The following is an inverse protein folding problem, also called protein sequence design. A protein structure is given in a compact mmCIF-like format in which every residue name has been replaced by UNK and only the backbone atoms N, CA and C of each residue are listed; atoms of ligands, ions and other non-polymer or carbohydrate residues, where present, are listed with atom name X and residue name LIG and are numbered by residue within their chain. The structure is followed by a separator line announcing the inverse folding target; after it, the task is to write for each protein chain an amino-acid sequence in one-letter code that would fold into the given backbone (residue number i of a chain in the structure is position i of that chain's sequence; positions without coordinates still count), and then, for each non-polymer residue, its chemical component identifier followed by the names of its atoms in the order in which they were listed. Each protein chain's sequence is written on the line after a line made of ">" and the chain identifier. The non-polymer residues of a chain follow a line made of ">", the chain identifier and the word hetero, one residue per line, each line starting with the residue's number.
data_IF_026101409202
#
_entry.id   IF_026101409202
#
_cell.length_a   1.000
_cell.length_b   1.000
_cell.length_c   1.000
_cell.angle_alpha   90.00
_cell.angle_beta   90.00
_cell.angle_gamma   90.00
#
_symmetry.space_group_name_H-M   'P 1'
#
loop_
_entity.id
_entity.type
_entity.pdbx_description
1 polymer ?
#
# COMPACT_ATOMS: atom_id res chain seq x y z
N UNK A 1 -8.35 29.59 0.87
CA UNK A 1 -7.31 28.39 1.76
C UNK A 1 -8.07 27.52 2.32
N UNK A 2 -7.94 26.23 1.42
CA UNK A 2 -8.48 24.99 1.67
C UNK A 2 -7.16 24.26 2.48
N UNK A 3 -7.62 24.23 3.91
CA UNK A 3 -6.83 23.94 5.05
C UNK A 3 -7.70 22.92 5.96
N UNK A 4 -8.41 21.58 4.92
CA UNK A 4 -9.00 20.99 5.93
C UNK A 4 -8.11 19.88 5.76
N UNK A 5 -8.12 19.00 6.78
CA UNK A 5 -7.21 17.52 6.46
C UNK A 5 -7.02 17.19 5.45
N UNK A 6 -8.55 16.42 4.97
CA UNK A 6 -8.65 15.89 3.73
C UNK A 6 -8.08 16.16 2.79
N UNK A 7 -8.06 17.61 2.37
CA UNK A 7 -7.38 18.09 1.16
C UNK A 7 -5.87 17.75 1.53
N UNK A 8 -5.02 18.66 2.47
CA UNK A 8 -3.78 18.23 3.06
C UNK A 8 -3.16 17.19 3.01
N UNK A 9 -3.78 16.14 3.64
CA UNK A 9 -3.55 14.41 3.24
C UNK A 9 -3.40 14.02 1.80
N UNK A 10 -4.64 14.49 1.02
CA UNK A 10 -4.33 13.95 -0.27
C UNK A 10 -3.32 14.92 -1.39
N UNK A 11 -3.15 15.64 -0.79
CA UNK A 11 -1.98 16.93 -1.61
C UNK A 11 -0.63 16.41 -0.82
N UNK A 12 -0.31 15.74 0.27
CA UNK A 12 0.82 14.92 0.58
C UNK A 12 1.13 13.68 0.13
N UNK A 13 -0.13 13.13 0.25
CA UNK A 13 0.16 11.74 -0.22
C UNK A 13 -0.03 11.80 -2.39
N UNK A 14 -0.20 12.54 -2.97
CA UNK A 14 0.10 12.80 -4.07
C UNK A 14 1.79 12.87 -4.20
N UNK A 15 2.24 14.07 -3.61
CA UNK A 15 3.31 14.55 -3.91
C UNK A 15 4.37 12.95 -3.25
N UNK A 16 4.43 12.71 -2.33
CA UNK A 16 4.89 11.59 -1.79
C UNK A 16 4.81 10.54 -2.72
N UNK A 17 3.55 10.03 -3.28
CA UNK A 17 3.74 9.12 -4.67
C UNK A 17 4.17 9.63 -6.20
N UNK A 18 4.50 10.72 -6.24
CA UNK A 18 5.07 11.25 -7.23
C UNK A 18 6.65 11.27 -7.56
N UNK A 19 7.03 11.90 -5.88
CA UNK A 19 8.53 11.09 -5.61
C UNK A 19 8.72 10.10 -5.45
N UNK A 20 8.11 9.01 -4.90
CA UNK A 20 8.00 7.41 -5.19
C UNK A 20 8.36 7.33 -6.57
N UNK A 21 7.69 7.04 -7.12
CA UNK A 21 7.88 6.90 -8.62
C UNK A 21 8.78 7.35 -9.48
N UNK A 22 8.82 8.59 -9.27
CA UNK A 22 10.67 9.08 -9.90
C UNK A 22 11.76 8.35 -8.89
N UNK A 23 12.03 7.92 -8.06
CA UNK A 23 13.20 7.88 -7.21
C UNK A 23 13.01 6.03 -7.30
N UNK A 24 12.09 5.39 -7.67
CA UNK A 24 12.00 3.89 -7.88
C UNK A 24 11.56 3.53 -9.20
N UNK A 25 11.98 4.45 -10.05
CA UNK A 25 12.23 4.57 -11.83
C UNK A 25 13.33 3.24 -12.16
N UNK A 26 14.20 3.10 -11.61
CA UNK A 26 15.35 2.42 -12.08
C UNK A 26 15.31 0.84 -11.57
N UNK A 27 13.92 1.06 -10.98
CA UNK A 27 13.96 -0.63 -10.22
C UNK A 27 12.61 -0.77 -10.93
N UNK A 28 11.78 -0.14 -11.56
CA UNK A 28 10.63 -0.87 -12.55
C UNK A 28 9.04 -0.63 -11.35
N UNK A 29 9.32 -0.43 -10.59
CA UNK A 29 8.31 -0.51 -9.37
C UNK A 29 7.23 0.62 -9.43
N UNK A 30 6.18 1.01 -9.87
CA UNK A 30 5.20 2.41 -9.18
C UNK A 30 5.12 2.14 -7.91
N UNK A 31 4.38 3.17 -7.55
CA UNK A 31 3.98 3.35 -6.06
C UNK A 31 2.78 2.19 -5.92
N UNK A 32 2.01 2.41 -6.96
CA UNK A 32 0.81 1.09 -6.88
C UNK A 32 0.85 -0.39 -6.60
N UNK A 33 2.31 -0.76 -7.24
CA UNK A 33 2.90 -1.91 -7.37
C UNK A 33 3.14 -2.49 -5.65
N UNK A 34 4.00 -1.29 -5.35
CA UNK A 34 5.03 -0.73 -3.88
C UNK A 34 3.96 -1.31 -2.82
N UNK A 35 2.79 -0.85 -2.90
CA UNK A 35 1.46 -0.80 -2.16
C UNK A 35 0.87 -2.76 -2.24
N UNK A 36 0.96 -3.00 -3.66
CA UNK A 36 0.76 -4.49 -3.20
C UNK A 36 1.46 -5.35 -2.97
N UNK A 37 2.89 -5.13 -3.36
CA UNK A 37 3.83 -5.83 -2.22
C UNK A 37 3.80 -5.82 -0.81
N UNK A 38 3.74 -4.48 -0.70
CA UNK A 38 3.84 -4.31 0.84
C UNK A 38 2.82 -5.16 1.63
N UNK A 39 1.23 -5.13 0.82
CA UNK A 39 0.21 -5.66 1.55
C UNK A 39 0.05 -7.29 1.36
N UNK A 40 1.04 -8.13 0.67
CA UNK A 40 1.33 -9.46 0.40
C UNK A 40 2.59 -10.05 1.32
N UNK A 41 3.13 -8.81 1.58
CA UNK A 41 4.40 -9.11 2.73
C UNK A 41 3.39 -9.86 3.70
N UNK A 42 2.67 -8.88 4.51
CA UNK A 42 1.97 -8.89 5.89
C UNK A 42 1.01 -10.09 5.76
N UNK A 43 -0.10 -10.03 4.04
CA UNK A 43 -1.25 -11.02 4.38
C UNK A 43 -1.03 -11.81 2.80
N UNK A 44 -0.05 -13.22 3.93
CA UNK A 44 0.52 -14.14 2.83
C UNK A 44 -0.58 -15.01 2.43
N UNK A 45 -0.57 -15.20 0.68
CA UNK A 45 -1.53 -16.42 0.68
C UNK A 45 -3.33 -15.41 0.46
N UNK A 46 -3.08 -14.25 0.80
CA UNK A 46 -4.35 -13.51 0.37
C UNK A 46 -5.03 -13.82 -1.25
N UNK A 47 -6.39 -13.68 -0.97
CA UNK A 47 -6.96 -13.63 -2.62
C UNK A 47 -7.27 -12.56 -3.71
N UNK A 48 -6.67 -12.42 -4.44
CA UNK A 48 -6.67 -11.29 -5.40
C UNK A 48 -7.93 -10.25 -5.48
N UNK A 49 -8.94 -10.66 -5.15
CA UNK A 49 -10.06 -9.86 -4.96
C UNK A 49 -10.35 -9.19 -3.30
N UNK A 50 -9.57 -9.94 -2.22
CA UNK A 50 -9.59 -9.27 -1.59
C UNK A 50 -8.48 -8.23 -1.11
N UNK A 51 -7.55 -8.47 -1.81
CA UNK A 51 -6.52 -7.35 -2.11
C UNK A 51 -6.46 -6.36 -3.08
N UNK A 52 -7.73 -6.23 -3.65
CA UNK A 52 -8.45 -5.27 -4.64
C UNK A 52 -9.42 -4.32 -3.71
N UNK A 53 -9.48 -4.79 -2.89
CA UNK A 53 -10.70 -4.47 -1.53
C UNK A 53 -9.61 -3.86 -0.95
N UNK A 54 -8.88 -4.33 -0.27
CA UNK A 54 -8.05 -3.72 0.82
C UNK A 54 -7.19 -2.11 0.42
N UNK A 55 -6.91 -2.16 -0.72
CA UNK A 55 -5.85 -1.16 -1.66
C UNK A 55 -7.61 -0.36 -2.03
N UNK A 56 -8.21 -0.59 -2.44
CA UNK A 56 -9.39 0.38 -2.48
C UNK A 56 -9.60 0.52 -4.20
N UNK A 57 -9.15 -0.39 -5.07
CA UNK A 57 -8.91 -0.29 -6.62
C UNK A 57 -9.99 -1.48 -7.07
N UNK A 58 -10.27 -1.37 -8.27
CA UNK A 58 -11.21 -1.78 -9.23
C UNK A 58 -10.16 -3.11 -9.64
N UNK A 59 -10.98 -4.37 -9.25
CA UNK A 59 -10.31 -5.41 -9.59
C UNK A 59 -9.65 -5.87 -11.11
N UNK A 60 -10.41 -5.16 -11.85
CA UNK A 60 -9.08 -4.64 -13.45
C UNK A 60 -7.92 -4.09 -13.09
N UNK A 61 -7.91 -2.61 -12.83
CA UNK A 61 -7.01 -2.33 -12.30
C UNK A 61 -5.79 -2.72 -11.10
N UNK A 62 -6.21 -3.58 -10.40
CA UNK A 62 -4.64 -4.08 -9.76
C UNK A 62 -4.96 -5.90 -10.70
N UNK A 63 -5.82 -5.98 -11.26
CA UNK A 63 -5.02 -7.40 -12.35
C UNK A 63 -4.16 -7.09 -12.80
N UNK A 64 -3.85 -5.73 -13.50
CA UNK A 64 -3.25 -5.30 -14.66
C UNK A 64 -2.11 -5.07 -14.00
N UNK A 65 -1.87 -4.65 -12.33
CA UNK A 65 -0.32 -4.83 -11.77
C UNK A 65 -0.11 -5.96 -11.53
N UNK A 66 -0.97 -7.07 -11.32
CA UNK A 66 -0.10 -8.24 -10.37
C UNK A 66 0.11 -8.92 -11.72
N UNK A 67 -0.41 -8.73 -13.14
CA UNK A 67 0.28 -9.20 -14.54
C UNK A 67 1.83 -8.87 -14.58
N UNK A 68 2.08 -7.08 -14.34
CA UNK A 68 3.50 -6.70 -14.63
C UNK A 68 4.18 -7.44 -13.16
N UNK A 69 4.04 -7.44 -11.74
CA UNK A 69 4.51 -8.26 -11.07
C UNK A 69 5.21 -9.87 -11.35
N UNK A 70 3.85 -10.29 -11.64
CA UNK A 70 4.20 -11.84 -12.22
C UNK A 70 5.33 -12.20 -13.26
N UNK A 71 5.11 -11.34 -14.46
CA UNK A 71 6.10 -11.06 -15.38
C UNK A 71 7.66 -10.88 -14.82
N UNK A 72 7.65 -10.22 -13.59
CA UNK A 72 8.73 -9.71 -13.21
C UNK A 72 9.19 -11.42 -12.24
N UNK A 73 8.54 -11.63 -11.74
CA UNK A 73 8.96 -12.83 -11.26
C UNK A 73 8.21 -12.24 -9.62
N UNK A 74 8.16 -11.55 -8.90
CA UNK A 74 7.63 -10.76 -7.95
C UNK A 74 6.72 -11.14 -6.99
N UNK A 75 5.65 -11.68 -7.86
CA UNK A 75 4.10 -12.54 -7.36
C UNK A 75 4.14 -13.53 -8.54
N UNK A 76 3.37 -14.35 -7.32
CA UNK A 76 3.19 -15.94 -8.35
C UNK A 76 1.36 -15.98 -8.19
N UNK A 77 0.54 -16.12 -8.98
CA UNK A 77 -1.19 -16.56 -9.01
C UNK A 77 -1.02 -17.65 -8.74
N UNK A 78 -1.63 -18.54 -7.69
CA UNK A 78 -1.96 -19.97 -7.88
C UNK A 78 -3.59 -19.86 -7.60
N UNK A 79 -4.26 -21.14 -8.30
CA UNK A 79 -5.90 -21.09 -8.24
C UNK A 79 -5.91 -21.57 -6.69
N UNK A 80 -7.33 -20.75 -6.37
CA UNK A 80 -7.72 -20.95 -4.66
C UNK A 80 -8.26 -22.80 -5.21
N UNK A 81 -7.69 -23.58 -4.30
CA UNK A 81 -8.41 -24.82 -3.79
C UNK A 81 -10.11 -24.70 -3.75
N UNK A 82 -10.71 -23.60 -3.31
CA UNK A 82 -12.03 -23.85 -2.97
C UNK A 82 -12.76 -23.10 -3.78
N UNK A 83 -12.50 -22.06 -5.19
CA UNK A 83 -13.08 -21.41 -5.90
C UNK A 83 -12.19 -21.41 -7.09
N UNK A 84 -12.66 -21.96 -8.03
CA UNK A 84 -11.66 -22.51 -8.81
C UNK A 84 -11.31 -20.84 -10.16
N UNK A 85 -12.47 -19.79 -9.93
CA UNK A 85 -12.35 -18.54 -10.28
C UNK A 85 -11.83 -17.70 -9.78
N UNK A 86 -11.24 -17.92 -8.65
CA UNK A 86 -10.77 -17.31 -7.92
C UNK A 86 -8.83 -17.45 -7.76
N UNK A 87 -7.88 -16.61 -7.81
CA UNK A 87 -6.68 -16.44 -7.47
C UNK A 87 -6.30 -16.46 -5.85
N UNK A 88 -5.50 -17.01 -6.11
CA UNK A 88 -4.32 -16.66 -4.29
C UNK A 88 -3.01 -16.20 -4.56
N UNK A 89 -2.78 -14.70 -4.12
CA UNK A 89 -1.30 -14.40 -4.47
C UNK A 89 -0.13 -15.10 -3.64
N UNK A 90 1.24 -15.23 -4.33
CA UNK A 90 2.19 -15.35 -3.57
C UNK A 90 2.78 -14.58 -3.43
N UNK A 91 4.37 -13.86 -2.37
CA UNK A 91 5.28 -13.03 -3.00
C UNK A 91 6.47 -14.02 -3.16
N UNK A 92 6.99 -13.70 -4.23
CA UNK A 92 8.19 -14.58 -4.49
C UNK A 92 9.06 -14.06 -3.60
N UNK A 93 10.52 -15.23 -3.61
CA UNK A 93 11.46 -14.85 -3.22
C UNK A 93 12.52 -13.55 -3.48
N UNK A 94 12.48 -13.83 -4.73
CA UNK A 94 13.28 -12.72 -5.48
C UNK A 94 12.18 -11.19 -5.17
N UNK A 95 10.72 -10.90 -4.99
CA UNK A 95 10.77 -9.97 -4.65
C UNK A 95 11.89 -8.88 -2.89
N UNK A 96 12.04 -9.98 -2.17
CA UNK A 96 12.49 -9.16 -0.98
C UNK A 96 14.15 -8.36 -1.02
N UNK A 97 14.82 -8.69 -2.08
CA UNK A 97 15.90 -7.59 -2.10
C UNK A 97 14.88 -6.45 -2.76
N UNK A 98 14.23 -6.52 -3.42
CA UNK A 98 13.64 -5.30 -4.45
C UNK A 98 12.51 -4.24 -3.35
N UNK A 99 12.45 -5.06 -2.21
CA UNK A 99 11.17 -4.62 -1.48
C UNK A 99 12.27 -3.91 0.09
N UNK A 100 13.23 -4.33 -0.19
CA UNK A 100 14.70 -3.73 0.95
C UNK A 100 14.63 -2.51 0.35
N UNK A 101 15.11 -1.96 -1.02
CA UNK A 101 15.61 -0.93 -1.66
C UNK A 101 14.28 0.00 -1.77
N UNK A 102 12.97 -0.59 -1.95
CA UNK A 102 11.77 0.15 -1.82
C UNK A 102 11.49 0.38 -0.68
N UNK A 103 11.70 0.15 0.31
CA UNK A 103 11.84 1.34 1.62
C UNK A 103 12.82 1.66 1.88
N UNK A 104 14.02 1.73 1.83
CA UNK A 104 15.47 2.67 1.81
C UNK A 104 15.05 4.05 0.85
N UNK A 105 14.14 4.11 -0.40
CA UNK A 105 13.44 5.04 -0.94
C UNK A 105 12.44 5.59 -0.19
N UNK A 106 11.14 4.78 0.31
CA UNK A 106 10.16 5.48 1.25
C UNK A 106 10.68 5.88 2.47
N UNK A 107 12.07 5.19 3.14
CA UNK A 107 12.48 6.29 4.31
C UNK A 107 13.06 7.63 3.97
N UNK A 108 13.67 7.54 3.17
CA UNK A 108 14.90 8.96 2.06
C UNK A 108 13.56 9.98 1.84
N UNK A 109 12.49 9.40 1.48
CA UNK A 109 11.46 10.21 1.08
C UNK A 109 10.72 11.10 2.40
N UNK A 110 10.29 9.99 3.59
CA UNK A 110 9.79 10.64 4.56
C UNK A 110 11.07 11.36 5.56
N UNK A 111 11.87 11.25 5.49
CA UNK A 111 13.21 12.11 6.11
C UNK A 111 13.24 13.60 5.46
N UNK A 112 12.97 13.40 4.28
CA UNK A 112 13.03 14.76 3.49
C UNK A 112 11.88 15.28 3.47
N UNK A 113 10.73 15.12 3.51
CA UNK A 113 9.41 15.82 3.67
C UNK A 113 9.12 16.16 5.53
N UNK A 114 9.79 15.53 6.24
CA UNK A 114 9.60 15.71 7.73
C UNK A 114 10.49 16.39 8.29
N UNK A 115 11.48 16.85 7.42
CA UNK A 115 13.19 17.11 8.03
C UNK A 115 12.72 19.01 8.49
N UNK A 116 11.93 19.49 8.30
CA UNK A 116 10.73 20.45 8.47
C UNK A 116 10.43 20.14 10.25
N UNK A 117 10.26 19.37 10.66
CA UNK A 117 9.74 19.10 12.05
C UNK A 117 11.28 18.91 12.95
N UNK A 118 11.49 19.10 13.81
CA UNK A 118 12.21 18.41 15.08
C UNK A 118 11.61 17.16 15.53
N UNK A 119 12.28 16.20 16.25
CA UNK A 119 12.50 14.36 16.30
C UNK A 119 11.28 14.55 17.09
N UNK A 120 10.89 16.02 18.18
CA UNK A 120 9.42 15.55 19.00
C UNK A 120 8.23 15.92 18.14
N UNK A 121 8.12 16.66 17.31
CA UNK A 121 7.06 16.80 16.64
C UNK A 121 6.59 16.35 15.61
N UNK A 122 7.56 15.12 14.83
CA UNK A 122 7.47 14.31 13.51
C UNK A 122 7.31 13.10 14.57
N UNK A 123 7.93 12.41 15.83
CA UNK A 123 6.98 11.02 16.80
C UNK A 123 5.62 11.76 16.86
N UNK A 124 5.56 12.88 17.44
CA UNK A 124 4.09 13.16 17.73
C UNK A 124 3.27 13.13 16.64
N UNK A 125 3.49 13.80 15.27
CA UNK A 125 2.60 13.77 13.78
C UNK A 125 2.59 12.10 13.77
N UNK A 126 3.66 11.32 13.38
CA UNK A 126 3.45 10.14 13.05
C UNK A 126 2.35 9.63 13.92
N UNK A 127 2.30 9.52 14.99
CA UNK A 127 1.76 9.09 16.45
C UNK A 127 0.15 9.41 16.24
N UNK A 128 -0.08 10.80 16.08
CA UNK A 128 -1.66 10.99 15.82
C UNK A 128 -2.01 10.63 14.05
N UNK A 129 -1.31 10.15 13.50
CA UNK A 129 -2.01 10.06 12.26
C UNK A 129 -2.47 8.48 12.22
N UNK A 130 -1.30 7.19 13.04
CA UNK A 130 -1.84 5.84 13.41
C UNK A 130 -2.77 5.85 14.06
N UNK A 131 -3.11 7.07 14.83
CA UNK A 131 -4.10 7.08 15.96
C UNK A 131 -5.78 6.95 15.23
N UNK A 132 -5.56 8.43 14.16
CA UNK A 132 -6.42 9.00 13.77
C UNK A 132 -6.95 7.56 13.07
N UNK A 133 -6.08 7.02 11.94
CA UNK A 133 -6.16 5.47 10.87
C UNK A 133 -6.85 4.29 11.63
N UNK A 134 -6.07 4.43 12.81
CA UNK A 134 -6.99 3.08 13.19
C UNK A 134 -8.17 2.94 14.29
N UNK A 135 -8.73 4.23 14.43
CA UNK A 135 -9.84 4.69 14.69
C UNK A 135 -10.89 5.05 13.77
N UNK A 136 -10.19 5.31 12.64
CA UNK A 136 -11.17 5.03 11.43
C UNK A 136 -11.68 3.89 10.74
N UNK A 137 -10.84 2.76 10.73
CA UNK A 137 -10.44 1.32 10.92
C UNK A 137 -11.55 0.76 11.85
N UNK A 138 -11.80 0.92 12.79
CA UNK A 138 -12.45 0.44 13.95
C UNK A 138 -13.98 1.17 13.55
N UNK A 139 -13.95 2.04 13.50
CA UNK A 139 -15.38 2.44 12.56
C UNK A 139 -15.98 1.72 11.43
N UNK A 140 -15.72 1.82 10.59
CA UNK A 140 -15.55 1.26 9.55
C UNK A 140 -16.22 -0.43 9.68
N UNK A 141 -15.01 -1.06 10.53
CA UNK A 141 -15.40 -2.24 11.08
C UNK A 141 -17.24 -2.57 11.85
N UNK A 142 -17.23 -1.79 12.42
CA UNK A 142 -18.66 -1.89 13.15
C UNK A 142 -19.69 -1.30 12.39
N UNK A 143 -19.33 -0.54 11.42
CA UNK A 143 -20.60 -0.17 10.40
C UNK A 143 -20.89 -1.42 9.24
N UNK A 144 -19.84 -1.97 9.29
CA UNK A 144 -20.05 -3.33 7.85
C UNK A 144 -20.92 -4.44 9.17
N UNK A 145 -20.66 -4.26 10.09
CA UNK A 145 -21.07 -5.41 11.01
C UNK A 145 -22.84 -5.46 11.27
N UNK A 146 -23.10 -3.52 11.82
CA UNK A 146 -24.32 -3.37 11.50
C UNK A 146 -24.99 -3.25 10.45
N UNK A 147 -24.91 -3.53 9.15
CA UNK A 147 -25.22 -2.73 7.90
C UNK A 147 -25.52 -5.01 7.49
N UNK A 148 -25.21 -5.60 8.20
CA UNK A 148 -24.72 -6.96 7.41
C UNK A 148 -26.25 -7.71 8.68
N UNK A 149 -26.42 -7.17 9.79
CA UNK A 149 -27.71 -7.71 10.95
C UNK A 149 -29.11 -7.32 10.47
#
# INVERSE_FOLDING_TARGET
>A
MYSKFGFLSYEISHIIRQRFNKNAESLGITHAQWRALVHLSENKNCRQVDLAESLEVKPITLARQIDLLETAGLVRRNKDSNDRRAYRLELMPKALPIMAALWQITDAIEDEILAILNTEDKSFLINKMEHIKNNLVINLLDNKEQASA
#
